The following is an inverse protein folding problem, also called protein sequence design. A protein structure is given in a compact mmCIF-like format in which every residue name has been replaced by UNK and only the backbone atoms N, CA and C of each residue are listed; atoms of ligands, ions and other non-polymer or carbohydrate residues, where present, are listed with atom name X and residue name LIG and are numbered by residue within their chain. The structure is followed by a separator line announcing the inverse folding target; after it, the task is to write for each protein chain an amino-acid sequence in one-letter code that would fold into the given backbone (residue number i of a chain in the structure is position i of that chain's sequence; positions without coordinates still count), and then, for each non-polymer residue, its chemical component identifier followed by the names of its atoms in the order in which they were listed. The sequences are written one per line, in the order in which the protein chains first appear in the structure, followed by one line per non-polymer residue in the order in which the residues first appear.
data_IF_858575973819
#
_entry.id   IF_858575973819
#
_cell.length_a   1.000
_cell.length_b   1.000
_cell.length_c   1.000
_cell.angle_alpha   90.00
_cell.angle_beta   90.00
_cell.angle_gamma   90.00
#
_symmetry.space_group_name_H-M   'P 1'
#
loop_
_entity.id
_entity.type
_entity.pdbx_description
1 polymer ?
#
# COMPACT_ATOMS: atom_id res chain seq x y z
N UNK A 1 9.40 -0.10 -14.88
CA UNK A 1 7.88 -0.75 -13.94
C UNK A 1 6.93 0.45 -13.85
N UNK A 2 5.62 0.54 -14.10
CA UNK A 2 5.04 2.18 -13.47
C UNK A 2 3.75 1.27 -12.91
N UNK A 3 3.55 1.97 -11.98
CA UNK A 3 2.38 1.72 -10.46
C UNK A 3 1.12 1.76 -11.25
N UNK A 4 0.27 0.46 -11.05
CA UNK A 4 -1.04 0.38 -11.14
C UNK A 4 -1.82 0.71 -10.06
N UNK A 5 -2.34 2.29 -10.51
CA UNK A 5 -2.53 2.69 -9.16
C UNK A 5 -4.23 2.11 -8.90
N UNK A 6 -4.67 1.31 -9.24
CA UNK A 6 -5.90 0.54 -8.61
C UNK A 6 -5.06 -0.39 -7.94
N UNK A 7 -4.60 -1.11 -7.73
CA UNK A 7 -3.39 -1.78 -7.37
C UNK A 7 -2.94 -1.21 -5.47
N UNK A 8 -2.61 0.29 -5.67
CA UNK A 8 -2.24 0.79 -4.27
C UNK A 8 -3.61 0.43 -3.13
N UNK A 9 -4.78 1.29 -3.78
CA UNK A 9 -5.88 1.05 -2.91
C UNK A 9 -6.24 -0.31 -2.67
N UNK A 10 -6.00 -0.88 -3.30
CA UNK A 10 -6.79 -2.40 -3.35
C UNK A 10 -5.95 -3.43 -2.01
N UNK A 11 -4.44 -3.13 -2.46
CA UNK A 11 -3.35 -3.64 -1.88
C UNK A 11 -3.37 -2.85 0.08
N UNK A 12 -3.74 -1.55 -0.08
CA UNK A 12 -3.96 -0.87 1.31
C UNK A 12 -5.60 -1.57 2.20
N UNK A 13 -6.27 -1.13 1.33
CA UNK A 13 -7.69 -1.95 1.78
C UNK A 13 -7.44 -3.72 2.61
N UNK A 14 -7.10 -4.12 1.61
CA UNK A 14 -6.76 -5.67 1.59
C UNK A 14 -5.83 -5.59 2.94
N UNK A 15 -4.41 -4.98 3.39
CA UNK A 15 -4.47 -5.08 4.68
C UNK A 15 -5.01 -4.11 5.91
N UNK A 16 -5.76 -3.64 5.64
CA UNK A 16 -6.75 -2.89 6.52
C UNK A 16 -7.40 -3.70 6.85
N UNK A 17 -8.17 -4.82 6.26
CA UNK A 17 -9.09 -5.78 6.44
C UNK A 17 -8.55 -6.89 6.89
N UNK A 18 -7.19 -7.21 6.67
CA UNK A 18 -6.39 -8.57 7.08
C UNK A 18 -5.43 -8.59 8.44
N UNK A 19 -4.94 -7.37 8.59
CA UNK A 19 -3.86 -7.19 9.57
C UNK A 19 -4.53 -6.59 10.44
N UNK A 20 -4.47 -7.61 11.78
CA UNK A 20 -4.86 -7.71 12.92
C UNK A 20 -3.98 -7.89 14.43
N UNK A 21 -4.11 -7.93 15.46
CA UNK A 21 -3.26 -8.68 16.60
C UNK A 21 -4.05 -9.84 16.87
N UNK A 22 -2.81 -10.85 16.72
CA UNK A 22 -3.06 -12.24 17.45
C UNK A 22 -2.73 -12.08 18.57
N UNK A 23 -3.72 -12.82 19.51
CA UNK A 23 -3.53 -13.39 20.91
C UNK A 23 -2.47 -14.51 21.09
N UNK A 24 -1.82 -14.43 22.12
CA UNK A 24 -1.39 -15.42 22.91
C UNK A 24 -0.94 -15.05 24.26
N UNK A 25 -0.44 -16.13 24.78
CA UNK A 25 -0.53 -16.76 26.40
C UNK A 25 0.55 -15.51 27.06
N UNK A 26 1.39 -15.29 26.23
CA UNK A 26 2.04 -14.24 26.57
C UNK A 26 2.14 -12.62 26.45
N UNK A 27 1.78 -12.13 25.13
CA UNK A 27 1.61 -10.88 24.21
C UNK A 27 0.74 -11.13 22.92
N UNK A 28 0.55 -9.61 22.57
CA UNK A 28 0.00 -9.83 21.34
C UNK A 28 0.69 -9.11 20.64
N UNK A 29 0.29 -10.03 19.84
CA UNK A 29 1.48 -9.83 18.61
C UNK A 29 0.83 -9.29 17.22
N UNK A 30 1.17 -8.64 16.11
CA UNK A 30 0.87 -8.72 14.56
C UNK A 30 0.22 -9.60 14.24
N UNK A 31 -0.34 -10.01 13.32
CA UNK A 31 -0.79 -10.92 12.53
C UNK A 31 0.37 -10.30 11.24
N UNK A 32 1.24 -11.40 10.56
CA UNK A 32 1.98 -10.70 9.29
C UNK A 32 1.88 -11.57 7.94
N UNK A 33 2.12 -10.48 7.11
CA UNK A 33 1.72 -11.42 5.42
C UNK A 33 2.95 -11.17 4.89
N UNK A 34 2.99 -12.37 4.09
CA UNK A 34 4.05 -12.03 3.19
C UNK A 34 3.72 -11.35 1.97
N UNK A 35 4.73 -11.00 0.67
CA UNK A 35 4.59 -10.52 -0.39
C UNK A 35 3.57 -11.14 -0.98
N UNK A 36 4.00 -12.42 -0.77
CA UNK A 36 3.21 -13.24 -2.24
C UNK A 36 1.41 -14.36 -1.13
N UNK A 37 1.19 -13.79 0.01
CA UNK A 37 -0.07 -13.95 0.79
C UNK A 37 -1.09 -12.52 -0.13
N UNK A 38 -0.33 -11.62 -0.59
CA UNK A 38 -1.00 -10.57 -0.53
C UNK A 38 -1.40 -10.77 -2.29
N UNK A 39 -0.54 -11.22 -2.80
CA UNK A 39 -0.40 -11.64 -4.37
C UNK A 39 -1.17 -12.37 -4.60
N UNK A 40 -1.77 -13.21 -3.80
CA UNK A 40 -2.55 -14.49 -4.21
C UNK A 40 -4.06 -14.45 -3.88
N UNK A 41 -3.89 -13.46 -2.46
CA UNK A 41 -5.44 -12.55 -2.78
C UNK A 41 -5.67 -11.62 -3.55
N UNK A 42 -5.10 -10.95 -4.09
CA UNK A 42 -5.27 -10.22 -5.10
C UNK A 42 -5.16 -10.57 -6.24
N UNK A 43 -5.34 -11.54 -7.33
CA UNK A 43 -5.18 -12.36 -7.93
C UNK A 43 -5.65 -11.53 -9.30
N UNK A 44 -6.74 -10.72 -9.80
CA UNK A 44 -7.08 -9.72 -10.42
C UNK A 44 -5.56 -8.88 -11.02
N UNK A 45 -4.75 -8.86 -10.13
CA UNK A 45 -3.23 -8.17 -10.72
C UNK A 45 -2.09 -9.15 -10.92
N UNK A 46 -1.74 -9.01 -11.62
CA UNK A 46 0.06 -10.05 -12.20
C UNK A 46 0.67 -9.53 -10.53
N UNK A 47 1.59 -10.47 -9.72
CA UNK A 47 2.24 -10.67 -8.98
C UNK A 47 3.14 -9.22 -8.95
N UNK A 48 3.56 -9.26 -10.07
CA UNK A 48 4.81 -8.30 -10.30
C UNK A 48 4.29 -7.16 -9.94
N UNK A 49 2.85 -6.86 -10.42
CA UNK A 49 2.10 -5.19 -9.76
C UNK A 49 1.93 -5.25 -8.47
N UNK A 50 1.49 -6.45 -7.80
CA UNK A 50 1.14 -6.07 -6.43
C UNK A 50 2.84 -6.08 -5.54
N UNK A 51 3.93 -6.95 -5.83
CA UNK A 51 5.55 -6.93 -5.56
C UNK A 51 4.98 -5.47 -5.69
N UNK A 52 5.52 -4.75 -7.06
CA UNK A 52 5.79 -3.69 -7.28
C UNK A 52 5.21 -2.49 -6.34
N UNK A 53 3.82 -2.51 -6.39
CA UNK A 53 3.11 -1.34 -5.20
C UNK A 53 3.71 -1.43 -3.75
N UNK A 54 3.90 -3.05 -3.11
CA UNK A 54 3.57 -2.83 -2.19
C UNK A 54 5.66 -2.56 -1.60
N UNK A 55 6.16 -2.49 -2.70
CA UNK A 55 7.31 -2.05 -2.72
C UNK A 55 7.51 -0.20 -2.47
N UNK A 56 6.76 -0.15 -3.24
CA UNK A 56 6.70 1.17 -3.44
C UNK A 56 6.47 2.26 -2.25
N UNK A 57 4.56 1.31 -1.98
CA UNK A 57 4.54 1.57 -0.24
C UNK A 57 5.28 1.89 0.83
N UNK A 58 6.30 0.73 1.07
CA UNK A 58 7.17 0.37 1.90
C UNK A 58 8.40 1.80 1.80
N UNK A 59 9.06 1.94 0.48
CA UNK A 59 10.07 3.05 0.08
C UNK A 59 8.86 3.90 0.48
N UNK A 60 8.21 5.10 0.60
CA UNK A 60 7.08 6.08 1.00
C UNK A 60 7.02 5.92 2.67
N UNK A 61 7.37 4.56 3.30
CA UNK A 61 6.72 4.19 4.11
C UNK A 61 5.78 4.31 5.02
N UNK A 62 4.68 4.04 3.82
CA UNK A 62 3.28 4.09 4.31
C UNK A 62 3.35 2.66 4.82
N UNK A 63 3.91 1.65 4.52
CA UNK A 63 3.34 0.30 5.52
C UNK A 63 4.91 -0.08 6.19
N UNK A 64 4.71 -1.08 7.10
CA UNK A 64 5.60 -1.52 7.80
C UNK A 64 6.17 -3.22 6.97
N UNK A 65 7.27 -3.42 6.70
CA UNK A 65 7.86 -4.04 6.71
C UNK A 65 9.06 -5.31 7.40
N UNK A 66 8.71 -5.72 7.98
CA UNK A 66 10.12 -6.48 9.35
C UNK A 66 10.62 -7.56 8.77
N UNK A 67 11.42 -7.87 9.50
CA UNK A 67 12.75 -9.44 8.74
C UNK A 67 12.81 -9.32 7.40
N UNK A 68 13.19 -8.04 6.81
CA UNK A 68 13.61 -7.51 5.33
C UNK A 68 14.78 -8.51 4.67
N UNK A 69 15.40 -8.82 4.00
CA UNK A 69 16.39 -9.64 3.61
C UNK A 69 16.60 -9.21 1.95
N UNK A 70 17.27 -9.04 1.41
CA UNK A 70 18.01 -8.70 0.17
C UNK A 70 18.65 -9.01 -0.51
N UNK A 71 18.74 -9.29 -1.59
CA UNK A 71 19.98 -10.22 -2.34
C UNK A 71 20.90 -9.28 -2.79
N UNK A 72 22.44 -9.51 -3.62
CA UNK A 72 23.48 -9.27 -3.97
C UNK A 72 23.11 -7.35 -4.75
N UNK A 73 22.06 -7.33 -5.22
CA UNK A 73 21.60 -5.87 -5.73
C UNK A 73 20.78 -5.30 -4.83
N UNK A 74 20.64 -5.51 -3.52
CA UNK A 74 19.60 -4.86 -2.88
C UNK A 74 17.85 -5.06 -3.13
N UNK A 75 18.02 -5.94 -4.10
CA UNK A 75 16.19 -6.34 -3.95
C UNK A 75 15.55 -7.26 -3.35
N UNK A 76 14.52 -6.61 -2.68
CA UNK A 76 13.84 -6.84 -1.66
C UNK A 76 13.27 -8.76 -1.91
N UNK A 77 14.02 -9.49 -1.15
CA UNK A 77 13.36 -11.22 -1.63
C UNK A 77 12.88 -11.85 -0.34
N UNK A 78 12.89 -10.99 0.93
CA UNK A 78 11.96 -11.72 1.73
C UNK A 78 11.48 -10.46 2.89
N UNK A 79 10.17 -10.93 3.33
CA UNK A 79 9.91 -9.66 4.46
C UNK A 79 8.40 -10.24 4.62
N UNK A 80 8.15 -9.36 5.91
CA UNK A 80 6.55 -9.80 6.44
C UNK A 80 5.57 -8.32 6.52
N UNK A 81 4.48 -7.80 6.00
CA UNK A 81 3.83 -6.74 6.14
C UNK A 81 3.23 -7.22 7.74
N UNK A 82 3.29 -6.02 8.19
CA UNK A 82 2.49 -6.11 9.75
C UNK A 82 2.06 -4.91 9.81
N UNK A 83 1.90 -3.59 9.51
CA UNK A 83 1.27 -2.92 10.00
C UNK A 83 1.04 -1.65 8.48
N UNK A 84 -0.46 -0.68 8.46
CA UNK A 84 0.18 0.48 7.51
C UNK A 84 0.53 1.36 9.10
N UNK A 85 1.47 2.22 8.55
CA UNK A 85 1.63 2.94 9.04
C UNK A 85 1.16 4.42 9.34
N UNK A 86 1.10 5.51 10.10
CA UNK A 86 0.08 6.66 10.25
C UNK A 86 -0.38 7.38 9.02
N UNK A 87 1.42 7.29 8.12
CA UNK A 87 0.81 8.57 7.08
C UNK A 87 0.61 7.79 5.95
N UNK A 88 0.13 6.01 5.86
CA UNK A 88 -0.58 5.21 5.11
C UNK A 88 -1.82 5.66 5.22
N UNK A 89 -2.06 5.23 6.85
CA UNK A 89 -3.57 5.15 6.58
C UNK A 89 -4.23 6.87 6.88
N UNK A 90 -3.12 7.91 6.67
CA UNK A 90 -4.10 9.09 6.36
C UNK A 90 -4.35 9.25 4.91
N UNK A 91 -3.38 8.60 3.97
CA UNK A 91 -3.16 8.14 2.28
C UNK A 91 -5.06 7.60 2.49
N UNK A 92 -5.17 6.66 3.02
CA UNK A 92 -6.33 5.64 2.93
C UNK A 92 -7.47 6.03 2.97
N UNK A 93 -7.18 6.65 4.33
CA UNK A 93 -8.63 7.69 4.82
C UNK A 93 -9.05 8.75 3.42
N UNK A 94 -8.23 9.66 2.53
CA UNK A 94 -8.20 10.37 1.54
C UNK A 94 -8.86 9.52 -0.02
N UNK A 95 -8.51 8.16 0.07
CA UNK A 95 -8.78 7.49 -0.96
C UNK A 95 -9.69 7.30 -1.09
N UNK A 96 -9.97 6.17 0.45
CA UNK A 96 -11.38 5.10 0.69
C UNK A 96 -13.08 5.72 -0.15
N UNK A 97 -13.04 6.51 -0.24
CA UNK A 97 -14.16 7.01 -0.86
C UNK A 97 -14.14 6.72 -2.23
N UNK A 98 -14.66 6.06 -3.00
CA UNK A 98 -14.26 6.08 -4.76
C UNK A 98 -14.46 6.90 -5.63
N UNK A 99 -15.24 8.22 -5.28
CA UNK A 99 -15.52 9.15 -6.24
C UNK A 99 -14.10 10.50 -5.93
N UNK A 100 -13.46 9.88 -4.53
CA UNK A 100 -12.18 10.97 -4.17
C UNK A 100 -11.22 10.11 -5.11
N UNK A 101 -11.31 8.73 -4.96
CA UNK A 101 -10.25 7.83 -5.78
C UNK A 101 -10.39 8.09 -7.04
N UNK A 102 -11.16 7.77 -7.80
CA UNK A 102 -11.79 8.20 -9.37
C UNK A 102 -11.00 9.90 -9.51
N UNK A 103 -11.44 10.91 -8.84
CA UNK A 103 -10.94 12.02 -9.04
C UNK A 103 -9.19 11.83 -9.26
N UNK A 104 -8.84 11.47 -8.15
CA UNK A 104 -7.68 11.17 -7.77
C UNK A 104 -6.61 10.24 -8.80
N UNK A 105 -6.98 9.48 -9.69
CA UNK A 105 -6.57 8.48 -10.46
C UNK A 105 -6.13 9.78 -11.82
N UNK A 106 -7.54 10.40 -11.75
CA UNK A 106 -7.59 10.99 -12.77
C UNK A 106 -6.12 12.72 -13.16
N UNK A 107 -6.70 12.75 -12.20
CA UNK A 107 -5.38 14.22 -12.16
C UNK A 107 -3.76 13.48 -11.81
N UNK A 108 -3.60 12.05 -11.41
CA UNK A 108 -2.38 11.68 -11.34
C UNK A 108 -2.12 11.47 -12.60
N UNK A 109 -3.26 10.87 -13.58
CA UNK A 109 -2.77 10.45 -15.36
C UNK A 109 -2.44 12.21 -15.65
N UNK A 110 -3.31 13.02 -15.77
CA UNK A 110 -3.15 14.15 -16.29
C UNK A 110 -1.73 15.02 -15.69
N UNK A 111 -0.53 14.57 -14.64
CA UNK A 111 0.40 15.12 -14.85
C UNK A 111 1.29 14.32 -14.53
N UNK A 112 1.05 13.22 -14.94
CA UNK A 112 2.07 11.87 -15.41
C UNK A 112 2.65 11.12 -13.17
N UNK A 113 2.19 11.58 -12.91
CA UNK A 113 2.46 11.07 -11.14
C UNK A 113 2.45 9.77 -11.32
N UNK A 114 4.02 9.19 -10.66
CA UNK A 114 4.64 7.98 -10.92
C UNK A 114 4.92 7.80 -9.55
N UNK A 115 5.05 8.15 -8.62
CA UNK A 115 5.27 7.89 -7.13
C UNK A 115 3.70 7.89 -6.36
N UNK A 116 3.68 7.05 -5.11
CA UNK A 116 3.08 7.52 -3.61
C UNK A 116 2.95 8.82 -3.44
N UNK A 117 4.18 8.94 -3.11
CA UNK A 117 4.01 10.52 -2.46
C UNK A 117 3.42 11.48 -3.50
N UNK A 118 3.49 11.28 -4.56
CA UNK A 118 3.31 12.36 -5.64
C UNK A 118 1.00 11.86 -5.85
N UNK A 119 0.71 11.47 -5.79
CA UNK A 119 -0.42 10.11 -5.67
C UNK A 119 -1.13 10.55 -4.61
N UNK A 120 -0.80 10.69 -3.16
CA UNK A 120 -0.89 11.19 -2.16
C UNK A 120 -1.17 12.55 -2.03
N UNK A 121 -0.32 13.15 -2.38
CA UNK A 121 -0.36 14.74 -2.45
C UNK A 121 -1.75 15.15 -2.89
N UNK A 122 -1.55 14.24 -4.41
CA UNK A 122 -3.59 15.01 -5.20
C UNK A 122 -4.10 14.68 -4.52
N UNK A 123 -4.60 13.29 -4.03
CA UNK A 123 -5.61 13.11 -3.09
C UNK A 123 -6.30 13.69 -1.91
N UNK A 124 -4.71 14.39 -1.28
CA UNK A 124 -5.09 15.43 -0.02
C UNK A 124 -5.32 16.73 -0.69
N UNK A 125 -5.02 17.02 -1.72
CA UNK A 125 -5.48 18.87 -2.30
C UNK A 125 -6.95 18.33 -3.03
N UNK A 126 -7.51 17.05 -3.31
CA UNK A 126 -8.52 16.96 -3.95
C UNK A 126 -10.02 16.74 -2.53
N UNK A 127 -9.46 16.26 -1.57
CA UNK A 127 -10.41 16.28 -0.08
C UNK A 127 -10.51 17.65 0.28
N UNK A 128 -8.97 18.32 0.25
CA UNK A 128 -9.61 19.30 1.05
C UNK A 128 -10.20 20.39 -0.44
N UNK A 129 -10.51 20.58 -1.10
CA UNK A 129 -11.00 21.24 -2.16
C UNK A 129 -12.76 20.71 -1.76
N UNK A 130 -12.93 19.46 -1.26
CA UNK A 130 -14.77 19.06 -1.43
C UNK A 130 -15.04 19.63 0.39
N UNK A 131 -14.59 19.40 1.21
CA UNK A 131 -14.60 19.82 2.62
C UNK A 131 -15.28 21.20 2.70
#
# INVERSE_FOLDING_TARGET
MTLNYDCIRDVLLYLEDTLEYTDNPVAMTHKRLTINNVANALSSYSKEDVQYTIEKLYEARYIRIVDVSTDSQRYMINGYIDDITWEGYNFLNNIREKSIWEATKEGAKKVGAMSISAISMISFEIVKAVV
#
